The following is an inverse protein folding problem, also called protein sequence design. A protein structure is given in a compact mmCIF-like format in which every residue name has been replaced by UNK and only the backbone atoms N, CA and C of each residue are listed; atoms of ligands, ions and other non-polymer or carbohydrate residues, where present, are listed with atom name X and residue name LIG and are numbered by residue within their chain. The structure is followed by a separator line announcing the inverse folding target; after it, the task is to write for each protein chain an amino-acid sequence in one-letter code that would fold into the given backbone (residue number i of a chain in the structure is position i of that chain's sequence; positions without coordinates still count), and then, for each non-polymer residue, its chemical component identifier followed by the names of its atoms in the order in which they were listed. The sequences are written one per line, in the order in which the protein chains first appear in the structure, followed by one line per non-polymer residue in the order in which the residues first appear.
data_IF_923740709697
#
_entry.id   IF_923740709697
#
_cell.length_a   1.000
_cell.length_b   1.000
_cell.length_c   1.000
_cell.angle_alpha   90.00
_cell.angle_beta   90.00
_cell.angle_gamma   90.00
#
_symmetry.space_group_name_H-M   'P 1'
#
loop_
_entity.id
_entity.type
_entity.pdbx_description
1 polymer ?
#
# COMPACT_ATOMS: atom_id res chain seq x y z
N UNK A 1 -28.47 -4.51 -14.71
CA UNK A 1 -26.77 -3.74 -15.17
C UNK A 1 -26.00 -3.53 -14.26
N UNK A 2 -24.57 -3.37 -14.02
CA UNK A 2 -23.23 -3.47 -13.60
C UNK A 2 -22.98 -2.48 -13.33
N UNK A 3 -22.82 -1.79 -12.20
CA UNK A 3 -21.96 -0.25 -11.61
C UNK A 3 -20.50 -0.52 -11.46
N UNK A 4 -19.67 0.07 -12.09
CA UNK A 4 -18.63 0.10 -12.07
C UNK A 4 -18.44 1.43 -11.28
N UNK A 5 -17.64 1.36 -10.21
CA UNK A 5 -16.92 2.67 -8.86
C UNK A 5 -15.48 2.47 -8.96
N UNK A 6 -15.28 3.78 -8.82
CA UNK A 6 -13.87 3.89 -8.59
C UNK A 6 -12.91 3.75 -7.00
N UNK A 7 -12.37 3.90 -6.45
CA UNK A 7 -11.82 3.99 -5.42
C UNK A 7 -10.64 4.58 -5.35
N UNK A 8 -9.81 5.94 -4.91
CA UNK A 8 -8.87 6.62 -4.89
C UNK A 8 -8.53 6.80 -3.10
N UNK A 9 -7.55 6.13 -2.60
CA UNK A 9 -7.06 6.53 -1.03
C UNK A 9 -5.79 6.51 -1.08
N UNK A 10 -5.50 7.74 -0.27
CA UNK A 10 -4.04 8.65 -0.02
C UNK A 10 -3.88 9.20 1.03
N UNK A 11 -2.84 8.63 1.75
CA UNK A 11 -2.13 8.56 2.86
C UNK A 11 -0.99 9.51 3.18
N UNK A 12 -0.75 10.49 3.32
CA UNK A 12 0.60 10.78 3.23
C UNK A 12 0.89 11.37 5.05
N UNK A 13 2.31 10.88 5.21
CA UNK A 13 2.59 11.31 6.95
C UNK A 13 3.88 12.25 5.88
N UNK A 14 3.86 13.14 6.76
CA UNK A 14 4.90 14.32 6.55
C UNK A 14 5.63 14.49 8.13
N UNK A 15 6.95 14.50 8.24
CA UNK A 15 7.95 14.38 9.11
C UNK A 15 8.48 15.51 8.85
N UNK A 16 8.81 16.58 10.39
CA UNK A 16 9.34 17.61 10.72
C UNK A 16 10.86 17.31 10.30
N UNK A 17 11.65 16.34 10.69
CA UNK A 17 13.08 15.72 10.44
C UNK A 17 12.77 14.75 10.00
N UNK A 18 14.08 14.41 9.17
CA UNK A 18 14.61 12.79 8.47
C UNK A 18 13.94 11.87 9.87
N UNK A 19 13.27 10.82 9.59
CA UNK A 19 12.99 9.81 10.13
C UNK A 19 13.59 8.40 9.77
N UNK A 20 13.92 7.30 10.65
CA UNK A 20 14.09 5.99 10.27
C UNK A 20 12.95 5.33 9.99
N UNK A 21 11.89 5.01 9.27
CA UNK A 21 10.89 4.10 9.12
C UNK A 21 11.33 2.31 9.54
N UNK A 22 10.90 2.27 10.20
CA UNK A 22 10.89 0.47 10.62
C UNK A 22 10.12 0.06 9.95
N UNK A 23 10.45 -1.43 8.89
CA UNK A 23 9.36 -1.71 7.91
C UNK A 23 7.73 -1.66 8.40
N UNK A 24 7.28 -1.32 6.71
CA UNK A 24 5.63 -0.83 6.98
C UNK A 24 5.29 -2.09 6.51
N UNK A 25 4.25 -2.28 7.50
CA UNK A 25 2.95 -3.49 6.32
C UNK A 25 1.84 -2.61 6.19
N UNK A 26 1.82 -2.61 4.85
CA UNK A 26 0.47 -1.95 4.05
C UNK A 26 -0.18 -3.19 3.66
N UNK A 27 -1.58 -2.85 3.90
CA UNK A 27 -2.62 -4.06 3.88
C UNK A 27 -3.93 -3.49 3.15
N UNK A 28 -4.00 -2.60 2.27
CA UNK A 28 -4.72 -1.99 1.15
C UNK A 28 -5.08 -2.68 -0.16
N UNK A 29 -4.60 -3.84 0.07
CA UNK A 29 -4.68 -5.21 -1.35
C UNK A 29 -6.17 -5.27 -1.04
N UNK A 30 -7.35 -5.56 -2.14
CA UNK A 30 -8.74 -5.67 -2.17
C UNK A 30 -8.15 -7.34 -1.67
N UNK A 31 -9.35 -8.11 -0.99
CA UNK A 31 -9.43 -9.80 -0.26
C UNK A 31 -9.81 -9.92 -1.59
N UNK A 32 -8.85 -11.61 -1.64
CA UNK A 32 -8.75 -12.26 -2.97
C UNK A 32 -10.31 -13.15 -2.88
N UNK A 33 -10.97 -13.04 -1.44
CA UNK A 33 -12.23 -13.87 -1.35
C UNK A 33 -12.93 -12.33 -1.89
N UNK A 34 -12.90 -11.85 -2.53
CA UNK A 34 -14.01 -10.45 -2.05
C UNK A 34 -14.96 -11.07 -3.61
N UNK A 35 -16.12 -10.91 -3.60
CA UNK A 35 -17.66 -10.98 -3.98
C UNK A 35 -17.79 -9.94 -5.26
N UNK A 36 -17.30 -8.83 -4.64
CA UNK A 36 -16.63 -8.03 -6.07
C UNK A 36 -16.12 -7.52 -6.86
N UNK A 37 -16.20 -8.17 -8.26
CA UNK A 37 -15.06 -7.94 -9.05
C UNK A 37 -13.96 -7.13 -9.43
N UNK A 38 -12.49 -7.13 -8.84
CA UNK A 38 -12.45 -6.53 -9.25
C UNK A 38 -11.11 -6.28 -10.26
N UNK A 39 -11.36 -4.57 -10.98
CA UNK A 39 -11.13 -4.78 -12.34
C UNK A 39 -9.46 -4.23 -12.55
N UNK A 40 -9.36 -3.48 -11.93
CA UNK A 40 -7.80 -3.04 -11.25
C UNK A 40 -7.56 -2.56 -10.55
N UNK A 41 -6.24 -2.62 -9.37
CA UNK A 41 -5.36 -2.50 -8.23
C UNK A 41 -4.27 -1.92 -8.46
N UNK A 42 -4.13 -0.75 -7.89
CA UNK A 42 -2.78 -0.04 -7.72
C UNK A 42 -2.40 0.45 -6.78
N UNK A 43 -1.15 -0.26 -6.37
CA UNK A 43 -0.51 0.20 -4.99
C UNK A 43 0.48 1.20 -5.72
N UNK A 44 0.73 2.35 -4.89
CA UNK A 44 2.43 3.26 -5.05
C UNK A 44 2.32 3.70 -3.81
N UNK A 45 3.83 3.57 -3.51
CA UNK A 45 4.35 4.17 -2.25
C UNK A 45 5.89 4.94 -2.75
N UNK A 46 5.35 6.39 -2.08
CA UNK A 46 6.90 7.19 -2.11
C UNK A 46 7.33 6.92 -0.60
N UNK A 47 9.03 7.21 -0.55
CA UNK A 47 10.26 7.38 -1.43
C UNK A 47 9.73 6.27 -2.32
N UNK A 48 10.32 6.23 -3.66
CA UNK A 48 10.80 5.20 -4.36
C UNK A 48 11.79 4.19 -4.07
N UNK A 49 12.93 4.73 -3.25
CA UNK A 49 13.75 3.94 -3.15
C UNK A 49 13.53 2.96 -1.64
N UNK A 50 12.85 2.22 -2.06
CA UNK A 50 12.26 1.02 -0.69
C UNK A 50 12.69 -0.79 -1.71
N UNK A 51 12.40 -1.98 -0.46
CA UNK A 51 12.35 -2.96 -0.77
C UNK A 51 11.03 -3.68 -0.73
N UNK A 52 10.51 -3.93 -1.17
CA UNK A 52 9.07 -4.20 -0.99
C UNK A 52 8.93 -5.91 -1.33
N UNK A 53 8.50 -6.16 -0.03
CA UNK A 53 8.29 -8.04 0.45
C UNK A 53 6.97 -8.47 -0.16
N UNK A 54 6.34 -8.84 -0.87
CA UNK A 54 4.97 -10.00 -0.74
C UNK A 54 5.06 -10.80 0.00
N UNK A 55 4.14 -10.89 0.59
CA UNK A 55 3.66 -12.06 1.48
C UNK A 55 2.49 -12.70 1.80
N UNK A 56 1.91 -13.48 1.70
CA UNK A 56 0.53 -14.36 2.05
C UNK A 56 0.29 -14.86 3.65
N UNK A 57 -0.65 -14.04 4.21
CA UNK A 57 -0.74 -14.36 5.82
C UNK A 57 -1.69 -15.89 5.93
N UNK A 58 -1.89 -16.46 7.44
CA UNK A 58 -2.33 -17.54 7.43
C UNK A 58 -4.05 -17.41 7.07
N UNK A 59 -4.90 -16.38 6.61
CA UNK A 59 -6.31 -16.03 6.34
C UNK A 59 -5.78 -15.95 4.67
N UNK A 60 -5.18 -16.44 3.82
CA UNK A 60 -4.62 -16.09 2.31
C UNK A 60 -4.62 -15.05 1.87
N UNK A 61 -4.38 -13.67 2.51
CA UNK A 61 -4.61 -11.98 2.42
C UNK A 61 -3.17 -11.69 1.88
N UNK A 62 -3.26 -11.38 0.78
CA UNK A 62 -2.11 -10.79 1.05
C UNK A 62 -1.40 -9.34 1.36
N UNK A 63 0.05 -9.55 1.87
CA UNK A 63 0.72 -8.52 2.59
C UNK A 63 1.71 -8.04 1.67
N UNK A 64 2.28 -6.35 2.31
CA UNK A 64 3.00 -5.82 1.18
C UNK A 64 3.74 -5.66 2.22
N UNK A 65 5.26 -5.58 2.61
CA UNK A 65 5.98 -4.94 3.58
C UNK A 65 7.25 -4.57 2.80
N UNK A 66 6.93 -3.07 2.82
CA UNK A 66 8.17 -1.64 2.29
C UNK A 66 9.32 -1.28 3.59
N UNK A 67 10.40 -1.57 2.72
CA UNK A 67 11.54 -1.14 4.13
C UNK A 67 12.38 -0.17 3.00
N UNK A 68 12.25 0.75 4.25
CA UNK A 68 12.86 2.09 3.93
C UNK A 68 14.52 2.25 4.34
N UNK A 69 15.62 2.28 3.27
CA UNK A 69 16.80 1.97 4.32
C UNK A 69 17.73 3.11 4.21
N UNK A 70 16.88 4.41 3.81
CA UNK A 70 17.60 5.82 3.87
C UNK A 70 16.23 6.36 4.86
N UNK A 71 16.90 7.61 5.65
CA UNK A 71 15.25 8.17 6.64
C UNK A 71 14.77 9.11 5.07
N UNK A 72 14.05 9.45 5.53
CA UNK A 72 12.49 9.86 5.05
C UNK A 72 11.97 11.33 5.50
N UNK A 73 11.52 12.03 5.09
CA UNK A 73 10.69 13.18 5.49
C UNK A 73 9.16 12.82 5.44
N UNK A 74 9.32 12.41 4.25
CA UNK A 74 7.34 12.10 3.82
C UNK A 74 7.06 10.18 3.53
N UNK A 75 6.45 10.29 4.10
CA UNK A 75 5.92 8.72 3.57
C UNK A 75 4.28 9.01 2.74
N UNK A 76 4.22 8.77 1.23
CA UNK A 76 2.99 8.43 0.81
C UNK A 76 2.62 7.37 0.27
N UNK A 77 0.96 7.24 0.63
CA UNK A 77 0.16 5.91 0.24
C UNK A 77 -0.53 6.12 -0.16
N UNK A 78 -0.36 5.51 -2.07
CA UNK A 78 -1.14 5.70 -2.83
C UNK A 78 -2.51 4.20 -3.34
N UNK A 79 -3.18 4.35 -3.43
CA UNK A 79 -4.37 3.44 -3.98
C UNK A 79 -5.26 3.89 -4.68
N UNK A 80 -5.46 2.59 -6.05
CA UNK A 80 -6.50 3.28 -6.92
C UNK A 80 -7.23 1.56 -7.45
N UNK A 81 -8.62 1.93 -7.02
CA UNK A 81 -8.56 0.49 -7.16
C UNK A 81 -10.39 0.83 -8.40
#
# INVERSE_FOLDING_TARGET
MAITASIRHLTVYKYDRPVILTPQIIRLRPAPHSRTRVISHTLKVSPDKHFVNRQQDIYGNWLSRFVFPEPVTELRIEVDL
#
